data_IF_445945984850
#
_entry.id   IF_445945984850
#
_cell.length_a   1.000
_cell.length_b   1.000
_cell.length_c   1.000
_cell.angle_alpha   90.00
_cell.angle_beta   90.00
_cell.angle_gamma   90.00
#
_symmetry.space_group_name_H-M   'P 1'
#
loop_
_entity.id
_entity.type
_entity.pdbx_description
1 polymer ?
#
# COMPACT_ATOMS: atom_id res chain seq x y z
N UNK A 1 -7.46 -11.02 11.38
CA UNK A 1 -6.52 -11.36 12.40
C UNK A 1 -6.80 -12.66 13.65
N UNK A 2 -7.44 -12.68 14.08
CA UNK A 2 -7.93 -13.78 14.85
C UNK A 2 -7.56 -15.39 14.56
N UNK A 3 -8.40 -15.25 13.35
CA UNK A 3 -8.19 -16.63 13.18
C UNK A 3 -6.66 -16.92 12.59
N UNK A 4 -5.37 -16.31 12.25
CA UNK A 4 -3.91 -16.19 11.99
C UNK A 4 -3.54 -16.36 13.75
N UNK A 5 -3.88 -15.67 14.56
CA UNK A 5 -3.48 -16.01 15.84
C UNK A 5 -4.26 -17.32 16.37
N UNK A 6 -5.06 -18.16 16.02
CA UNK A 6 -5.83 -19.34 16.35
C UNK A 6 -4.86 -20.35 15.95
N UNK A 7 -4.40 -19.68 14.34
CA UNK A 7 -3.54 -21.56 13.69
C UNK A 7 -2.04 -20.92 14.01
N UNK A 8 -1.79 -20.67 14.81
CA UNK A 8 -0.26 -19.64 14.92
C UNK A 8 0.29 -19.23 13.92
N UNK A 9 -0.09 -18.84 12.57
CA UNK A 9 0.12 -18.68 11.40
C UNK A 9 0.64 -16.60 11.66
N UNK A 10 -0.19 -16.28 12.66
CA UNK A 10 0.06 -14.86 12.80
C UNK A 10 1.55 -13.88 12.90
N UNK A 11 2.27 -14.37 13.28
CA UNK A 11 3.86 -13.81 13.30
C UNK A 11 4.62 -14.32 12.04
N UNK A 12 4.41 -14.97 10.90
CA UNK A 12 4.55 -15.00 9.53
C UNK A 12 3.77 -15.12 8.28
N UNK A 13 2.74 -14.07 9.48
CA UNK A 13 2.00 -13.97 7.68
C UNK A 13 2.47 -11.81 7.89
N UNK A 14 2.21 -11.46 6.45
CA UNK A 14 2.57 -10.33 6.07
C UNK A 14 1.08 -9.62 6.23
N UNK A 15 0.61 -8.87 6.40
CA UNK A 15 -1.04 -7.93 6.29
C UNK A 15 -1.39 -6.78 5.63
N UNK A 16 -1.43 -6.57 4.60
CA UNK A 16 -1.55 -5.23 3.99
C UNK A 16 -2.91 -4.76 3.95
N UNK A 17 -3.79 -3.90 4.30
CA UNK A 17 -5.05 -2.92 3.52
C UNK A 17 -4.75 -1.79 3.42
N UNK A 18 -5.66 -1.81 2.26
CA UNK A 18 -5.47 -0.67 1.28
C UNK A 18 -6.41 -0.34 0.32
N UNK A 19 -6.64 0.64 -0.32
CA UNK A 19 -8.08 0.75 -1.08
C UNK A 19 -7.88 0.96 -2.54
N UNK A 20 -8.49 0.70 -3.80
CA UNK A 20 -8.29 0.84 -4.93
C UNK A 20 -7.97 2.19 -5.34
N UNK A 21 -8.90 3.34 -4.96
CA UNK A 21 -9.39 4.40 -4.89
C UNK A 21 -9.79 5.48 -4.37
N UNK A 22 -9.40 6.87 -4.17
CA UNK A 22 -10.36 7.31 -2.75
C UNK A 22 -11.50 7.27 -2.91
N UNK A 23 -12.16 7.53 -1.99
CA UNK A 23 -13.48 7.60 -1.85
C UNK A 23 -14.36 7.82 -2.48
N UNK A 24 -15.98 7.80 -2.79
CA UNK A 24 -17.00 8.52 -3.36
C UNK A 24 -17.52 9.89 -2.74
N UNK A 25 -17.63 10.78 -3.73
CA UNK A 25 -18.04 11.84 -3.15
C UNK A 25 -19.55 11.60 -2.99
N UNK A 26 -20.44 11.91 -1.84
CA UNK A 26 -22.06 12.14 -1.59
C UNK A 26 -22.47 13.03 -2.78
N UNK A 27 -21.65 13.37 -3.77
CA UNK A 27 -22.80 14.48 -4.74
C UNK A 27 -22.38 13.68 -6.21
N UNK A 28 -22.15 12.31 -6.06
CA UNK A 28 -22.25 11.13 -7.44
C UNK A 28 -23.52 10.84 -7.46
N UNK A 29 -24.51 11.11 -6.91
CA UNK A 29 -25.46 10.50 -7.06
C UNK A 29 -26.10 8.97 -6.69
N UNK A 30 -25.15 8.36 -5.62
CA UNK A 30 -25.43 7.23 -5.10
C UNK A 30 -25.39 7.42 -3.72
N UNK A 31 -26.36 6.00 -2.98
CA UNK A 31 -26.04 5.82 -1.63
C UNK A 31 -24.38 5.83 -1.02
N UNK A 32 -23.59 5.85 -1.77
CA UNK A 32 -22.60 5.94 -1.41
C UNK A 32 -21.71 7.05 -0.87
N UNK A 33 -20.76 7.29 0.06
CA UNK A 33 -20.28 8.68 0.42
C UNK A 33 -19.00 8.10 1.33
N UNK A 34 -18.03 8.49 1.08
CA UNK A 34 -17.47 9.05 1.92
C UNK A 34 -16.62 10.41 2.15
N UNK A 35 -15.12 10.15 3.26
CA UNK A 35 -14.68 11.45 3.44
C UNK A 35 -13.22 11.30 2.74
N UNK A 36 -12.44 12.19 1.92
CA UNK A 36 -10.98 12.45 1.39
C UNK A 36 -10.24 13.41 2.17
N UNK A 37 -11.41 14.14 3.15
CA UNK A 37 -10.55 15.73 4.19
C UNK A 37 -8.91 14.84 4.46
N UNK A 38 -8.19 15.87 4.26
CA UNK A 38 -7.77 16.90 3.58
C UNK A 38 -7.69 16.88 2.35
N UNK A 39 -7.72 16.41 1.50
CA UNK A 39 -7.46 15.41 -0.22
C UNK A 39 -8.32 16.52 -0.60
N UNK A 40 -8.30 16.74 -2.23
CA UNK A 40 -9.05 17.48 -3.13
C UNK A 40 -9.06 16.16 -4.06
N UNK A 41 -11.11 16.26 -4.26
CA UNK A 41 -11.19 15.12 -5.29
C UNK A 41 -11.79 14.16 -4.38
N UNK A 42 -12.45 13.39 -5.21
CA UNK A 42 -12.88 12.11 -4.91
C UNK A 42 -12.56 10.60 -6.18
N UNK A 43 -13.12 9.80 -6.11
CA UNK A 43 -13.17 8.98 -6.70
C UNK A 43 -13.50 8.89 -8.17
N UNK A 44 -12.61 8.92 -9.06
CA UNK A 44 -12.59 9.11 -10.66
C UNK A 44 -11.92 10.61 -10.75
N UNK A 45 -11.68 11.19 -10.05
CA UNK A 45 -10.73 12.28 -10.04
C UNK A 45 -9.12 11.97 -9.96
N UNK A 46 -8.48 12.49 -10.76
CA UNK A 46 -6.87 12.60 -10.61
C UNK A 46 -5.92 13.76 -9.69
N UNK A 47 -6.99 14.11 -8.58
CA UNK A 47 -6.25 14.60 -7.14
C UNK A 47 -5.98 13.85 -6.62
N UNK A 48 -5.59 14.24 -5.30
CA UNK A 48 -4.94 12.84 -4.20
C UNK A 48 -6.57 12.60 -3.45
N UNK A 49 -7.46 13.23 -3.46
CA UNK A 49 -8.56 12.85 -2.71
C UNK A 49 -9.65 11.53 -3.54
N UNK A 50 -8.85 11.19 -4.99
CA UNK A 50 -9.17 10.22 -5.89
C UNK A 50 -8.43 9.20 -5.86
N UNK A 51 -6.72 9.54 -5.52
CA UNK A 51 -5.89 8.45 -5.83
C UNK A 51 -5.16 7.95 -4.77
N UNK A 52 -5.08 9.04 -3.90
CA UNK A 52 -4.37 8.53 -2.43
C UNK A 52 -5.09 8.10 -1.25
N UNK A 53 -4.63 6.66 -0.92
CA UNK A 53 -5.39 6.02 0.14
C UNK A 53 -4.99 5.23 1.27
N UNK A 54 -5.50 5.40 2.25
CA UNK A 54 -4.81 4.67 3.13
C UNK A 54 -4.05 3.26 2.91
N UNK A 55 -3.09 3.21 3.57
CA UNK A 55 -2.69 2.03 3.36
C UNK A 55 -1.32 1.21 4.83
N UNK A 56 -1.81 0.37 5.29
CA UNK A 56 -1.49 -0.46 6.13
C UNK A 56 -0.31 -1.56 5.92
N UNK A 57 0.80 -1.49 6.85
CA UNK A 57 1.33 -2.77 6.04
C UNK A 57 1.55 -3.54 7.71
N UNK A 58 1.29 -4.92 8.03
CA UNK A 58 1.42 -5.60 9.11
C UNK A 58 2.73 -6.51 9.07
N UNK A 59 3.53 -6.75 9.66
CA UNK A 59 4.60 -8.01 9.53
C UNK A 59 5.48 -8.12 11.05
N UNK A 60 4.62 -9.20 11.94
CA UNK A 60 5.44 -9.18 13.16
C UNK A 60 6.62 -9.21 13.24
N UNK A 61 7.11 -10.68 12.50
CA UNK A 61 8.17 -11.38 13.03
C UNK A 61 9.72 -10.51 11.56
N UNK A 62 9.27 -9.98 10.44
CA UNK A 62 10.53 -9.92 9.69
C UNK A 62 10.14 -8.04 8.97
N UNK A 63 9.29 -7.64 10.17
CA UNK A 63 8.72 -5.91 10.09
C UNK A 63 8.72 -5.17 11.31
N UNK A 64 9.34 -5.82 12.18
CA UNK A 64 9.27 -5.48 13.75
C UNK A 64 10.13 -4.19 14.24
N UNK A 65 10.93 -3.58 13.14
CA UNK A 65 11.69 -1.94 13.47
C UNK A 65 10.18 -0.86 12.60
N UNK A 66 9.78 -1.67 11.79
CA UNK A 66 8.93 -0.87 11.82
C UNK A 66 7.09 -0.34 12.30
N UNK A 67 7.08 -1.27 13.08
CA UNK A 67 6.22 -1.26 14.02
C UNK A 67 5.36 0.05 14.74
N UNK A 68 4.44 0.93 14.35
CA UNK A 68 4.13 2.27 14.43
C UNK A 68 4.63 3.03 14.25
N UNK A 69 5.48 2.75 12.63
CA UNK A 69 6.23 3.64 12.23
C UNK A 69 5.03 4.30 10.94
N UNK A 70 5.84 5.51 10.61
CA UNK A 70 4.77 5.79 9.49
C UNK A 70 6.09 5.81 8.63
N UNK A 71 5.78 5.71 6.91
CA UNK A 71 6.30 5.86 5.71
C UNK A 71 6.12 7.03 4.91
N UNK A 72 6.78 8.16 4.51
CA UNK A 72 6.63 9.21 4.12
C UNK A 72 6.53 9.27 2.64
N UNK A 73 7.29 8.39 2.12
CA UNK A 73 7.56 8.02 1.02
C UNK A 73 6.48 7.50 -0.13
N UNK A 74 6.63 7.96 -1.46
CA UNK A 74 6.04 7.26 -2.39
C UNK A 74 5.80 5.87 -2.55
N UNK A 75 4.25 5.14 -2.72
CA UNK A 75 4.44 3.84 -2.50
C UNK A 75 3.09 4.01 -3.53
N UNK A 76 3.12 3.36 -4.68
CA UNK A 76 2.35 2.98 -5.80
C UNK A 76 1.18 2.06 -6.18
N UNK A 77 0.19 1.92 -6.64
CA UNK A 77 -0.57 0.39 -6.62
C UNK A 77 0.06 -0.51 -7.31
N UNK A 78 0.95 -0.29 -8.53
CA UNK A 78 1.72 -1.36 -9.55
C UNK A 78 2.89 -1.44 -8.76
N UNK A 79 3.44 -0.94 -7.41
CA UNK A 79 4.47 -1.34 -6.97
C UNK A 79 4.37 -2.69 -5.75
N UNK A 80 3.28 -2.84 -5.39
CA UNK A 80 2.67 -4.40 -4.91
C UNK A 80 3.23 -5.45 -5.63
N UNK A 81 3.23 -5.64 -7.25
CA UNK A 81 3.55 -6.83 -7.67
C UNK A 81 5.18 -6.94 -7.24
N UNK A 82 5.92 -5.53 -7.91
CA UNK A 82 7.42 -6.51 -7.43
C UNK A 82 8.14 -6.39 -6.30
N UNK A 83 7.33 -5.68 -5.24
CA UNK A 83 7.30 -5.76 -3.61
C UNK A 83 7.24 -7.28 -3.55
N UNK A 84 5.87 -7.39 -3.71
CA UNK A 84 5.67 -9.12 -2.82
C UNK A 84 6.54 -10.14 -3.94
N UNK A 85 6.80 -10.46 -4.84
CA UNK A 85 7.32 -11.36 -5.56
C UNK A 85 8.59 -11.64 -5.34
N UNK A 86 9.33 -10.17 -5.88
CA UNK A 86 10.45 -9.74 -5.89
C UNK A 86 11.02 -9.97 -4.18
N UNK A 87 10.78 -8.83 -3.43
CA UNK A 87 11.41 -8.41 -2.07
C UNK A 87 10.68 -9.94 -1.57
N UNK A 88 9.53 -10.18 -0.98
CA UNK A 88 8.74 -10.98 0.13
C UNK A 88 9.18 -12.43 -0.20
N UNK A 89 8.40 -12.95 -1.81
CA UNK A 89 8.75 -14.25 -1.83
C UNK A 89 10.58 -14.76 -2.33
N UNK A 90 11.30 -13.70 -2.57
CA UNK A 90 12.37 -13.82 -2.78
C UNK A 90 12.37 -14.36 -4.51
N UNK A 91 11.40 -14.28 -5.63
CA UNK A 91 11.55 -14.77 -6.30
C UNK A 91 11.48 -13.89 -7.99
N UNK A 92 11.94 -14.06 -8.97
CA UNK A 92 12.95 -13.12 -9.57
C UNK A 92 11.97 -13.48 -11.20
N UNK A 93 10.87 -12.75 -10.66
CA UNK A 93 9.83 -12.95 -11.93
C UNK A 93 9.97 -11.94 -12.72
N UNK A 94 10.35 -11.85 -13.76
CA UNK A 94 9.96 -10.36 -14.89
C UNK A 94 9.12 -10.34 -15.53
N UNK A 95 8.00 -9.87 -14.77
CA UNK A 95 6.81 -9.26 -16.12
C UNK A 95 7.43 -7.80 -16.58
N UNK A 96 6.88 -7.25 -17.60
CA UNK A 96 7.16 -5.87 -17.80
C UNK A 96 6.19 -4.89 -17.17
N UNK A 97 6.48 -4.39 -16.03
CA UNK A 97 5.46 -3.89 -15.31
C UNK A 97 6.01 -1.96 -14.78
N UNK A 98 5.19 -1.23 -14.63
CA UNK A 98 5.66 0.37 -14.40
C UNK A 98 6.30 0.29 -12.69
N UNK A 99 6.04 -1.02 -11.80
CA UNK A 99 6.29 -1.01 -10.65
C UNK A 99 7.90 -1.05 -9.84
N UNK A 100 7.67 -0.83 -9.16
CA UNK A 100 9.35 -1.27 -8.05
C UNK A 100 9.06 -1.52 -6.88
N UNK A 101 10.25 -2.61 -6.92
CA UNK A 101 10.10 -3.51 -5.53
C UNK A 101 11.00 -2.35 -4.39
N UNK A 102 9.94 -1.89 -3.65
CA UNK A 102 10.12 -1.22 -2.91
C UNK A 102 10.28 -2.41 -1.05
N UNK A 103 10.88 -3.19 -1.53
CA UNK A 103 10.58 -4.48 0.17
C UNK A 103 11.25 -3.98 1.19
N UNK A 104 12.26 -3.52 0.57
CA UNK A 104 13.24 -3.37 1.68
C UNK A 104 12.67 -1.84 2.38
N UNK A 105 12.29 -1.03 1.90
CA UNK A 105 11.80 -0.06 2.60
C UNK A 105 10.92 -0.42 3.59
N UNK A 106 9.86 -1.32 2.93
CA UNK A 106 8.42 -1.47 3.90
C UNK A 106 8.73 -2.70 5.09
N UNK A 107 9.45 -2.92 5.14
CA UNK A 107 10.87 -3.80 6.35
C UNK A 107 11.66 -3.10 6.98
N UNK A 108 11.90 -1.94 6.89
CA UNK A 108 13.25 -0.87 7.25
C UNK A 108 14.41 -1.19 7.09
N UNK A 109 14.81 -2.13 6.10
CA UNK A 109 16.22 -2.74 5.65
C UNK A 109 16.70 -1.03 5.06
N UNK A 110 16.08 -0.39 4.35
CA UNK A 110 16.48 0.85 3.92
C UNK A 110 15.64 2.11 4.52
N UNK A 111 15.83 2.89 4.57
CA UNK A 111 15.64 4.29 4.65
C UNK A 111 15.73 5.35 3.20
N UNK A 112 14.59 5.44 2.43
CA UNK A 112 14.32 5.93 1.35
C UNK A 112 13.80 5.29 0.27
N UNK A 113 12.99 6.04 -0.42
CA UNK A 113 12.08 5.77 -1.22
C UNK A 113 13.40 5.17 -2.37
N UNK A 114 12.52 4.08 -3.18
CA UNK A 114 13.05 3.44 -4.51
C UNK A 114 12.09 4.03 -5.72
N UNK A 115 10.96 4.27 -5.39
CA UNK A 115 10.49 5.53 -6.22
C UNK A 115 10.13 6.97 -5.80
N UNK A 116 10.46 7.93 -6.55
CA UNK A 116 10.71 9.06 -6.47
C UNK A 116 9.42 10.26 -7.43
N UNK A 117 9.06 9.39 -8.21
CA UNK A 117 8.00 9.97 -9.14
C UNK A 117 6.32 9.59 -8.92
N UNK A 118 5.40 10.34 -8.98
CA UNK A 118 3.63 9.59 -9.12
C UNK A 118 3.73 9.46 -10.40
N UNK A 119 3.75 8.46 -10.87
CA UNK A 119 2.66 7.33 -11.80
C UNK A 119 0.76 8.15 -11.93
N UNK A 120 0.72 9.03 -13.10
CA UNK A 120 -0.52 9.27 -13.60
C UNK A 120 -0.72 8.57 -14.88
N UNK A 121 -2.11 8.23 -15.14
CA UNK A 121 -2.21 7.76 -16.36
C UNK A 121 -4.01 8.14 -16.92
#
# INVERSE_FOLDING_TARGET
VDALKATGMYEDTVIIATSDNGGPSNSAGGPNGANNYPLRGYKGNVFDGGMRVPAFVHYPNGGAAMNGTTIDYVFHAADWYPTLVNGLAGKDWSLSSDGLNQWDMVTGVTQGPVRNETLLW
#
